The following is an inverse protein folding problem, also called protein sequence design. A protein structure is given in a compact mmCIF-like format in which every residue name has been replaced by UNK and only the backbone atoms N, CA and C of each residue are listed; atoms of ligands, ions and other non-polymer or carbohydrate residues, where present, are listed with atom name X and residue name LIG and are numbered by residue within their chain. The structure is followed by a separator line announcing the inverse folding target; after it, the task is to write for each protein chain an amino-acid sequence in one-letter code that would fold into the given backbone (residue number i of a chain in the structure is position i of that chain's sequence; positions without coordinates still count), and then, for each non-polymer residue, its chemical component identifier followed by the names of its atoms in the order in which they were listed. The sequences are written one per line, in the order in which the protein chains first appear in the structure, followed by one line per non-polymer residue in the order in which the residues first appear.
data_IF_702553616358
#
_entry.id   IF_702553616358
#
_cell.length_a   1.000
_cell.length_b   1.000
_cell.length_c   1.000
_cell.angle_alpha   90.00
_cell.angle_beta   90.00
_cell.angle_gamma   90.00
#
_symmetry.space_group_name_H-M   'P 1'
#
loop_
_entity.id
_entity.type
_entity.pdbx_description
1 polymer ?
#
# COMPACT_ATOMS: atom_id res chain seq x y z
N UNK A 1 7.81 -10.37 9.33
CA UNK A 1 7.98 -10.63 10.79
C UNK A 1 9.11 -11.39 10.91
N UNK A 2 9.25 -12.65 10.92
CA UNK A 2 10.10 -13.88 11.02
C UNK A 2 11.20 -12.91 10.32
N UNK A 3 11.11 -12.73 9.30
CA UNK A 3 12.56 -12.22 8.13
C UNK A 3 13.33 -11.60 8.91
N UNK A 4 12.36 -10.13 9.28
CA UNK A 4 13.20 -9.19 9.38
C UNK A 4 13.73 -9.58 10.94
N UNK A 5 13.10 -10.37 11.79
CA UNK A 5 13.48 -10.66 13.20
C UNK A 5 15.12 -11.49 13.63
N UNK A 6 15.01 -12.44 12.13
CA UNK A 6 16.51 -12.46 11.57
C UNK A 6 17.66 -12.30 11.89
N UNK A 7 17.13 -11.05 11.07
CA UNK A 7 18.09 -9.76 10.49
C UNK A 7 18.60 -8.99 11.81
N UNK A 8 17.58 -8.21 12.78
CA UNK A 8 17.70 -8.16 13.83
C UNK A 8 18.56 -8.69 14.80
N UNK A 9 18.35 -9.80 14.94
CA UNK A 9 19.22 -10.88 15.88
C UNK A 9 20.13 -10.93 15.56
N UNK A 10 20.64 -10.80 14.32
CA UNK A 10 22.21 -11.05 13.73
C UNK A 10 23.02 -9.86 13.92
N UNK A 11 22.24 -8.50 13.65
CA UNK A 11 23.19 -7.44 14.10
C UNK A 11 22.98 -7.08 15.34
N UNK A 12 22.32 -7.78 16.34
CA UNK A 12 22.41 -7.85 18.19
C UNK A 12 21.47 -6.48 17.94
N UNK A 13 20.64 -6.51 17.45
CA UNK A 13 18.79 -5.20 17.57
C UNK A 13 18.06 -6.20 18.62
N UNK A 14 17.41 -5.24 19.60
CA UNK A 14 16.20 -5.92 19.96
C UNK A 14 15.32 -5.97 19.56
N UNK A 15 14.14 -6.59 20.10
CA UNK A 15 13.05 -6.65 18.81
C UNK A 15 11.57 -7.12 20.21
N UNK A 16 10.52 -6.14 19.70
CA UNK A 16 9.04 -6.04 20.15
C UNK A 16 8.13 -7.06 18.67
N UNK A 17 7.99 -7.97 19.28
CA UNK A 17 6.54 -8.66 17.81
C UNK A 17 5.62 -8.26 18.52
N UNK A 18 4.83 -7.54 17.68
CA UNK A 18 2.98 -6.97 18.11
C UNK A 18 2.30 -8.47 17.42
N UNK A 19 1.32 -8.67 17.94
CA UNK A 19 0.51 -10.31 17.53
C UNK A 19 -0.88 -9.94 17.56
N UNK A 20 -1.55 -10.64 17.13
CA UNK A 20 -3.67 -10.73 17.17
C UNK A 20 -3.37 -11.62 18.49
N UNK A 21 -4.61 -11.83 19.02
CA UNK A 21 -5.17 -13.02 20.33
C UNK A 21 -4.44 -14.51 19.63
N UNK A 22 -4.86 -14.59 18.17
CA UNK A 22 -5.12 -15.95 17.08
C UNK A 22 -3.48 -16.49 16.64
N UNK A 23 -2.80 -15.29 17.15
CA UNK A 23 -1.24 -15.45 16.46
C UNK A 23 -0.44 -15.93 17.49
N UNK A 24 -0.50 -15.66 18.79
CA UNK A 24 0.85 -15.85 19.56
C UNK A 24 1.43 -16.54 20.02
N UNK A 25 1.13 -18.06 19.02
CA UNK A 25 2.15 -19.27 19.30
C UNK A 25 3.34 -19.09 18.07
N UNK A 26 2.74 -18.20 16.80
CA UNK A 26 3.65 -18.01 15.93
C UNK A 26 4.93 -17.78 16.01
N UNK A 27 5.80 -18.36 15.10
CA UNK A 27 7.31 -18.03 15.36
C UNK A 27 8.12 -17.24 15.47
N UNK A 28 7.26 -16.39 14.85
CA UNK A 28 7.38 -15.02 15.01
C UNK A 28 7.72 -14.08 16.32
N UNK A 29 6.74 -14.70 16.85
CA UNK A 29 6.22 -14.05 18.24
C UNK A 29 7.01 -14.80 19.85
N UNK A 30 7.31 -15.53 19.22
CA UNK A 30 8.29 -17.02 20.01
C UNK A 30 9.58 -16.41 19.91
N UNK A 31 9.96 -15.98 19.22
CA UNK A 31 11.23 -15.35 18.32
C UNK A 31 11.84 -13.96 19.19
N UNK A 32 11.35 -13.58 18.99
CA UNK A 32 11.22 -11.63 19.55
C UNK A 32 11.89 -11.98 21.19
N UNK A 33 12.49 -10.67 21.43
CA UNK A 33 12.66 -10.35 23.20
C UNK A 33 11.71 -10.46 23.62
N UNK A 34 10.50 -9.95 22.98
CA UNK A 34 9.07 -9.20 23.94
C UNK A 34 8.36 -9.58 22.79
N UNK A 35 7.19 -9.19 23.39
CA UNK A 35 5.68 -9.71 22.55
C UNK A 35 5.05 -8.55 22.92
N UNK A 36 3.75 -8.04 22.35
CA UNK A 36 2.57 -7.23 22.76
C UNK A 36 1.37 -7.70 22.07
N UNK A 37 0.21 -8.27 22.84
CA UNK A 37 -0.89 -8.43 22.24
C UNK A 37 -1.97 -7.17 21.36
N UNK A 38 -2.12 -7.08 20.34
CA UNK A 38 -2.43 -5.62 19.74
C UNK A 38 -4.17 -5.89 19.64
N UNK A 39 -4.56 -6.72 19.75
CA UNK A 39 -6.22 -7.00 19.63
C UNK A 39 -6.58 -8.76 19.57
N UNK A 40 -7.36 -8.43 18.73
CA UNK A 40 -8.19 -9.98 18.18
C UNK A 40 -7.82 -10.50 16.80
N UNK A 41 -8.37 -10.93 16.50
CA UNK A 41 -8.30 -11.81 14.73
C UNK A 41 -8.40 -10.89 13.65
N UNK A 42 -9.30 -10.24 13.82
CA UNK A 42 -9.89 -9.28 13.05
C UNK A 42 -9.03 -7.96 12.95
N UNK A 43 -8.47 -8.01 11.51
CA UNK A 43 -6.97 -6.67 11.62
C UNK A 43 -7.25 -5.76 11.69
N UNK A 44 -8.50 -5.06 11.88
CA UNK A 44 -9.18 -3.27 12.21
C UNK A 44 -8.86 -3.73 13.51
N UNK A 45 -9.05 -4.99 14.39
CA UNK A 45 -8.87 -4.29 15.50
C UNK A 45 -7.63 -4.74 16.24
N UNK A 46 -6.21 -5.21 15.29
CA UNK A 46 -5.02 -5.44 15.49
C UNK A 46 -4.01 -4.89 14.46
N UNK A 47 -4.12 -5.24 13.42
CA UNK A 47 -2.84 -4.74 12.76
C UNK A 47 -2.89 -3.65 11.82
N UNK A 48 -4.03 -3.12 11.97
CA UNK A 48 -4.60 -1.80 11.16
C UNK A 48 -5.13 -0.98 12.06
N UNK A 49 -5.31 -0.96 13.84
CA UNK A 49 -5.20 -0.57 14.90
C UNK A 49 -4.02 0.22 14.67
N UNK A 50 -3.78 1.50 14.44
CA UNK A 50 -2.83 2.63 14.77
C UNK A 50 -2.63 2.98 16.48
N UNK A 51 -3.75 3.43 17.08
CA UNK A 51 -3.30 3.26 18.87
C UNK A 51 -2.88 2.24 19.19
N UNK A 52 -3.19 1.44 18.87
CA UNK A 52 -2.97 -0.11 19.98
C UNK A 52 -1.16 -0.50 19.50
N UNK A 53 -0.72 -0.15 17.99
CA UNK A 53 0.46 -0.57 17.72
C UNK A 53 1.25 0.38 18.56
N UNK A 54 0.88 1.86 18.30
CA UNK A 54 1.50 3.06 19.35
C UNK A 54 2.02 2.66 20.56
N UNK A 55 0.92 2.33 21.35
CA UNK A 55 0.87 2.33 22.63
C UNK A 55 1.61 0.81 22.76
N UNK A 56 1.64 -0.25 21.96
CA UNK A 56 2.37 -1.54 22.28
C UNK A 56 3.99 -0.75 21.94
N UNK A 57 4.81 0.18 21.13
CA UNK A 57 6.08 0.55 20.89
C UNK A 57 6.32 1.56 22.17
N UNK A 58 5.17 2.33 22.24
CA UNK A 58 5.51 3.22 24.15
C UNK A 58 5.70 2.85 25.13
N UNK A 59 5.01 1.23 25.62
CA UNK A 59 5.10 0.13 26.71
C UNK A 59 6.21 -0.45 26.71
N UNK A 60 7.04 -0.88 25.57
CA UNK A 60 8.28 -1.27 25.53
C UNK A 60 9.28 -0.93 24.96
N UNK A 61 8.98 0.86 24.91
CA UNK A 61 10.01 1.82 24.65
C UNK A 61 10.79 1.49 23.99
N UNK A 62 10.11 0.85 22.60
CA UNK A 62 10.80 0.43 21.55
C UNK A 62 11.34 2.06 20.28
N UNK A 63 12.09 2.12 19.94
CA UNK A 63 13.10 3.19 18.79
C UNK A 63 12.77 3.45 17.54
N UNK A 64 11.82 2.64 17.09
CA UNK A 64 11.55 2.15 15.86
C UNK A 64 10.54 1.26 15.40
N UNK A 65 9.74 1.23 14.46
CA UNK A 65 8.59 0.26 13.96
C UNK A 65 8.97 0.08 12.82
N UNK A 66 8.74 -1.25 11.92
CA UNK A 66 9.20 -1.66 11.08
C UNK A 66 7.75 -2.56 10.69
N UNK A 67 6.87 -1.79 9.45
CA UNK A 67 5.81 -1.93 9.37
C UNK A 67 5.40 -3.52 8.68
N UNK A 68 6.65 -3.77 8.20
CA UNK A 68 6.69 -5.51 7.54
C UNK A 68 5.96 -5.25 6.18
N UNK A 69 5.16 -6.01 5.25
CA UNK A 69 5.11 -6.32 4.10
C UNK A 69 3.25 -6.09 3.94
N UNK A 70 2.64 -5.46 3.61
CA UNK A 70 0.88 -5.51 3.78
C UNK A 70 0.64 -4.32 4.57
N UNK A 71 -0.54 -4.47 5.42
CA UNK A 71 -1.15 -3.72 6.15
C UNK A 71 -0.97 -2.27 6.28
N UNK A 72 -0.22 -1.84 7.21
CA UNK A 72 -0.02 -0.35 7.00
C UNK A 72 1.64 0.02 6.53
N UNK A 73 1.98 -0.83 5.73
CA UNK A 73 3.48 -0.79 5.15
C UNK A 73 3.38 0.66 3.96
N UNK A 74 2.09 0.49 3.81
CA UNK A 74 1.66 1.95 2.34
C UNK A 74 1.56 2.90 2.63
N UNK A 75 0.67 2.77 3.99
CA UNK A 75 0.32 4.13 5.13
C UNK A 75 0.98 5.46 5.37
N UNK A 76 0.48 6.55 4.12
CA UNK A 76 1.29 7.34 4.65
C UNK A 76 1.15 8.24 6.11
N UNK A 77 -0.95 8.21 6.32
CA UNK A 77 -1.27 8.34 7.58
C UNK A 77 -0.09 7.34 8.79
N UNK A 78 0.19 6.57 9.00
CA UNK A 78 0.38 5.77 9.72
C UNK A 78 2.04 5.94 9.72
N UNK A 79 2.53 6.13 9.05
CA UNK A 79 4.25 6.51 8.70
C UNK A 79 4.48 8.32 9.45
N UNK A 80 3.38 9.27 8.95
CA UNK A 80 3.11 10.69 9.84
C UNK A 80 2.67 10.02 11.35
N UNK A 81 1.79 9.33 11.76
CA UNK A 81 2.04 8.90 13.16
C UNK A 81 2.83 8.76 13.98
N UNK A 82 4.03 7.77 12.98
CA UNK A 82 4.88 7.33 14.01
C UNK A 82 5.90 8.34 14.02
N UNK A 83 6.24 9.54 13.22
CA UNK A 83 7.24 10.23 12.99
C UNK A 83 6.67 10.85 14.02
N UNK A 84 5.39 11.60 14.12
CA UNK A 84 5.07 12.81 15.16
C UNK A 84 5.21 12.05 16.60
N UNK A 85 4.42 10.84 16.92
CA UNK A 85 5.67 10.23 18.04
C UNK A 85 6.73 9.78 18.43
N UNK A 86 7.46 10.58 17.50
CA UNK A 86 9.25 10.23 17.49
C UNK A 86 9.99 9.12 17.90
N UNK A 87 9.03 8.09 16.87
CA UNK A 87 9.45 6.63 16.65
C UNK A 87 10.09 6.66 15.19
N UNK A 88 11.20 6.01 15.21
CA UNK A 88 11.51 5.81 13.45
C UNK A 88 10.89 4.80 12.99
N UNK A 89 10.30 5.53 11.53
CA UNK A 89 9.69 5.00 10.49
C UNK A 89 10.66 3.70 9.80
N UNK A 90 11.10 2.70 10.11
CA UNK A 90 11.93 1.60 9.08
C UNK A 90 10.93 1.98 7.58
N UNK A 91 11.48 2.75 6.65
CA UNK A 91 10.47 2.66 5.50
C UNK A 91 11.09 4.04 5.01
N UNK A 92 10.11 4.35 3.74
CA UNK A 92 10.27 6.19 3.38
C UNK A 92 9.73 6.69 3.79
N UNK A 93 10.13 7.77 4.18
CA UNK A 93 8.90 9.21 4.63
C UNK A 93 7.51 9.35 4.12
N UNK A 94 6.85 9.65 5.37
CA UNK A 94 5.36 9.74 5.32
C UNK A 94 4.95 10.58 3.96
N UNK A 95 5.95 11.43 3.51
CA UNK A 95 5.55 12.58 2.26
C UNK A 95 6.27 11.69 0.93
N UNK A 96 7.25 10.95 0.95
CA UNK A 96 7.25 9.91 0.12
C UNK A 96 6.52 9.24 -0.28
N UNK A 97 5.67 8.08 0.75
CA UNK A 97 4.48 7.64 0.35
C UNK A 97 3.33 7.83 0.14
N UNK A 98 2.85 9.18 0.14
CA UNK A 98 1.84 10.09 0.10
C UNK A 98 1.95 10.22 -1.43
N UNK A 99 3.24 10.68 -2.09
CA UNK A 99 3.64 10.78 -3.54
C UNK A 99 3.28 9.67 -4.21
N UNK A 100 4.11 8.51 -3.62
CA UNK A 100 4.51 7.30 -4.42
C UNK A 100 2.89 6.29 -4.69
N UNK A 101 2.42 6.41 -3.21
CA UNK A 101 0.66 6.09 -3.08
C UNK A 101 -0.14 6.21 -4.36
N UNK A 102 -0.23 7.54 -5.06
CA UNK A 102 -0.80 8.04 -6.21
C UNK A 102 0.10 7.67 -7.19
N UNK A 103 -0.84 6.76 -8.16
CA UNK A 103 -0.42 6.86 -9.32
C UNK A 103 -0.08 7.50 -10.29
N UNK A 104 -0.61 8.24 -10.64
CA UNK A 104 -0.59 9.34 -10.99
C UNK A 104 0.29 10.46 -11.06
N UNK A 105 0.55 10.74 -9.36
CA UNK A 105 1.60 11.48 -8.83
C UNK A 105 3.13 10.71 -9.07
N UNK A 106 2.76 9.73 -8.87
CA UNK A 106 4.09 8.49 -8.96
C UNK A 106 4.63 8.69 -10.30
N UNK A 107 4.21 8.58 -11.28
CA UNK A 107 4.12 8.40 -12.44
C UNK A 107 4.95 10.05 -13.24
N UNK A 108 4.56 10.89 -12.54
CA UNK A 108 4.72 12.63 -12.82
C UNK A 108 6.27 12.53 -12.74
N UNK A 109 6.20 11.94 -11.24
CA UNK A 109 7.22 12.35 -10.39
C UNK A 109 8.86 11.82 -11.41
N UNK A 110 8.27 10.22 -11.43
CA UNK A 110 9.18 9.50 -12.10
C UNK A 110 9.74 10.24 -13.75
N UNK A 111 9.02 10.62 -14.52
CA UNK A 111 8.89 11.08 -15.50
C UNK A 111 9.88 12.46 -15.40
N UNK A 112 9.74 13.36 -14.03
CA UNK A 112 10.63 14.62 -14.01
C UNK A 112 11.87 13.81 -13.77
N UNK A 113 12.57 12.91 -13.23
CA UNK A 113 13.32 12.36 -12.85
C UNK A 113 14.32 11.68 -14.29
N UNK A 114 13.74 11.55 -15.32
CA UNK A 114 13.93 10.82 -16.56
C UNK A 114 13.99 9.31 -16.54
N UNK A 115 13.31 8.75 -15.68
CA UNK A 115 12.89 7.31 -15.42
C UNK A 115 11.95 7.52 -16.29
N UNK A 116 12.58 5.79 -17.21
CA UNK A 116 11.55 5.60 -18.24
C UNK A 116 10.20 4.73 -18.20
N UNK A 117 8.74 5.58 -18.72
CA UNK A 117 7.83 4.88 -18.14
C UNK A 117 7.13 4.65 -19.06
N UNK A 118 6.41 3.52 -18.53
CA UNK A 118 5.13 2.49 -19.52
C UNK A 118 4.59 3.91 -20.06
N UNK A 119 4.53 3.54 -21.87
CA UNK A 119 3.53 4.70 -22.34
C UNK A 119 1.97 4.77 -21.74
N UNK A 120 1.24 6.03 -21.69
CA UNK A 120 -0.28 5.93 -21.47
C UNK A 120 -0.58 7.63 -21.14
N UNK A 121 -2.04 7.25 -20.77
CA UNK A 121 -2.29 8.34 -20.43
C UNK A 121 -1.93 9.23 -19.26
N UNK A 122 -1.77 10.82 -18.95
CA UNK A 122 -0.74 11.18 -17.69
C UNK A 122 -2.32 11.62 -17.43
N UNK A 123 -3.31 11.34 -16.28
CA UNK A 123 -4.42 12.38 -15.66
C UNK A 123 -5.42 11.09 -15.67
N UNK A 124 -6.71 11.70 -14.96
CA UNK A 124 -7.65 10.87 -14.51
C UNK A 124 -8.43 10.57 -16.23
N UNK A 125 -8.82 9.99 -16.43
CA UNK A 125 -9.40 9.33 -17.60
C UNK A 125 -11.46 10.22 -17.42
N UNK A 126 -11.16 10.56 -18.34
CA UNK A 126 -13.00 11.16 -18.97
C UNK A 126 -13.74 10.17 -18.92
N UNK A 127 -15.04 10.32 -18.08
CA UNK A 127 -16.20 9.88 -18.47
C UNK A 127 -16.56 9.22 -19.69
N UNK A 128 -16.34 9.83 -20.57
CA UNK A 128 -16.55 9.99 -22.19
C UNK A 128 -15.58 8.54 -23.15
N UNK A 129 -16.25 7.50 -23.00
CA UNK A 129 -15.59 6.78 -23.87
C UNK A 129 -14.91 7.38 -25.28
N UNK A 130 -15.68 7.93 -26.29
CA UNK A 130 -15.00 8.58 -26.80
C UNK A 130 -14.25 9.18 -26.88
N UNK A 131 -13.82 10.22 -25.81
CA UNK A 131 -12.57 10.85 -25.64
C UNK A 131 -11.28 9.69 -25.33
N UNK A 132 -11.89 9.27 -24.34
CA UNK A 132 -10.41 7.93 -24.00
C UNK A 132 -10.04 7.02 -25.22
N UNK A 133 -10.83 7.29 -26.36
CA UNK A 133 -10.74 6.22 -27.47
C UNK A 133 -9.69 6.68 -28.21
N UNK A 134 -9.57 8.08 -28.54
CA UNK A 134 -8.50 9.16 -29.32
C UNK A 134 -6.79 8.64 -28.31
N UNK A 135 -7.06 8.51 -26.79
CA UNK A 135 -5.66 8.76 -26.41
C UNK A 135 -5.14 7.23 -26.35
N UNK A 136 -5.99 6.04 -26.20
CA UNK A 136 -6.39 4.74 -26.83
C UNK A 136 -5.69 4.59 -27.51
N UNK A 137 -5.67 5.13 -28.50
CA UNK A 137 -5.31 4.74 -30.03
C UNK A 137 -3.86 5.37 -30.29
N UNK A 138 -3.46 6.19 -29.44
CA UNK A 138 -2.06 6.82 -29.31
C UNK A 138 -1.68 6.04 -28.66
N UNK A 139 -2.16 5.64 -27.59
CA UNK A 139 -1.18 3.93 -27.18
C UNK A 139 -0.56 3.55 -27.59
N UNK A 140 -1.85 2.57 -28.27
CA UNK A 140 -1.82 1.58 -28.99
C UNK A 140 -2.19 0.45 -28.49
N UNK A 141 -3.46 -0.18 -28.80
CA UNK A 141 -3.79 -1.77 -28.48
C UNK A 141 -2.88 -2.70 -28.48
N UNK A 142 -2.68 -3.83 -27.63
CA UNK A 142 -3.76 -4.15 -25.93
C UNK A 142 -3.44 -3.00 -24.87
N UNK A 143 -4.24 -2.19 -24.45
CA UNK A 143 -4.55 -1.12 -23.61
C UNK A 143 -4.49 -1.78 -22.38
N UNK A 144 -3.96 -1.31 -20.51
CA UNK A 144 -4.59 -1.98 -19.63
C UNK A 144 -5.39 -0.52 -18.91
N UNK A 145 -6.28 -0.79 -18.46
CA UNK A 145 -7.44 -0.02 -17.90
C UNK A 145 -6.84 -0.34 -16.61
N UNK A 146 -6.86 0.83 -15.49
CA UNK A 146 -6.15 0.67 -13.81
C UNK A 146 -7.20 1.70 -12.93
N UNK A 147 -7.57 1.39 -11.84
CA UNK A 147 -8.51 2.45 -11.31
C UNK A 147 -6.94 3.37 -10.44
N UNK A 148 -7.40 4.24 -10.42
CA UNK A 148 -6.48 4.83 -9.45
C UNK A 148 -6.31 4.83 -8.27
N UNK A 149 -6.92 4.67 -7.18
CA UNK A 149 -7.13 4.00 -6.38
C UNK A 149 -7.34 2.34 -6.16
N UNK A 150 -6.57 1.08 -5.93
CA UNK A 150 -6.43 0.01 -6.28
C UNK A 150 -5.17 -0.25 -5.94
N UNK A 151 -5.27 -1.91 -5.37
CA UNK A 151 -4.23 -2.66 -5.37
C UNK A 151 -4.36 -4.40 -5.63
N UNK A 152 -3.33 -4.76 -5.75
CA UNK A 152 -3.82 -6.45 -5.78
C UNK A 152 -4.13 -7.15 -7.12
N UNK A 153 -4.24 -6.20 -8.46
CA UNK A 153 -4.90 -6.50 -9.42
C UNK A 153 -6.21 -6.51 -9.50
N UNK A 154 -6.73 -5.70 -8.58
CA UNK A 154 -8.35 -5.21 -8.47
C UNK A 154 -8.55 -4.03 -8.95
N UNK A 155 -9.17 -4.03 -10.11
CA UNK A 155 -9.84 -2.33 -10.57
C UNK A 155 -9.00 -2.51 -11.71
N UNK A 156 -8.48 -3.69 -12.30
CA UNK A 156 -7.79 -3.60 -13.76
C UNK A 156 -8.01 -4.58 -14.62
N UNK A 157 -8.00 -3.87 -15.90
CA UNK A 157 -8.86 -4.85 -17.07
C UNK A 157 -7.76 -4.56 -18.38
N UNK A 158 -7.61 -5.28 -19.21
CA UNK A 158 -6.81 -5.33 -20.20
C UNK A 158 -8.02 -5.31 -21.70
N UNK A 159 -7.67 -4.27 -22.17
CA UNK A 159 -8.32 -4.21 -23.92
C UNK A 159 -7.44 -3.93 -24.54
N UNK A 160 -8.30 -5.18 -25.45
CA UNK A 160 -7.71 -5.57 -27.14
C UNK A 160 -7.97 -5.15 -28.06
N UNK A 161 -8.97 -4.29 -28.36
CA UNK A 161 -9.40 -3.46 -29.32
C UNK A 161 -10.40 -2.42 -28.92
N UNK A 162 -10.73 -1.46 -29.58
CA UNK A 162 -11.41 -0.44 -29.50
C UNK A 162 -13.00 -0.18 -29.71
N UNK A 163 -13.73 -1.54 -29.36
CA UNK A 163 -14.81 -2.49 -29.69
C UNK A 163 -14.81 -2.66 -27.75
N UNK A 164 -13.95 -3.15 -27.32
CA UNK A 164 -14.31 -3.56 -25.80
C UNK A 164 -13.98 -2.45 -24.77
N UNK A 165 -13.36 -1.46 -24.97
CA UNK A 165 -13.41 0.20 -24.22
C UNK A 165 -14.16 0.52 -23.44
N UNK A 166 -15.39 0.82 -24.11
CA UNK A 166 -16.70 1.20 -23.22
C UNK A 166 -17.05 0.58 -22.45
N UNK A 167 -17.14 -0.67 -22.72
CA UNK A 167 -17.53 -1.87 -21.93
C UNK A 167 -16.79 -2.16 -20.31
N UNK A 168 -15.18 -2.40 -20.69
CA UNK A 168 -13.96 -2.05 -20.15
C UNK A 168 -14.22 -1.06 -18.93
N UNK A 169 -14.34 0.20 -19.50
CA UNK A 169 -14.16 1.38 -18.65
C UNK A 169 -15.24 1.08 -17.41
N UNK A 170 -16.83 0.84 -17.36
CA UNK A 170 -17.57 0.53 -16.92
C UNK A 170 -17.44 -0.51 -16.09
N UNK A 171 -17.18 -1.74 -16.15
CA UNK A 171 -16.20 -3.13 -15.33
C UNK A 171 -15.47 -2.27 -14.41
N UNK A 172 -14.44 -1.85 -14.64
CA UNK A 172 -13.23 -1.33 -13.91
C UNK A 172 -13.99 -0.58 -13.05
N UNK A 173 -14.32 0.88 -13.42
CA UNK A 173 -15.17 2.00 -12.46
C UNK A 173 -15.69 0.78 -11.24
N UNK A 174 -16.99 0.18 -11.70
CA UNK A 174 -17.60 -0.98 -10.93
C UNK A 174 -17.33 -1.76 -9.90
N UNK A 175 -16.06 -2.24 -10.45
CA UNK A 175 -15.18 -3.00 -9.68
C UNK A 175 -14.44 -2.53 -8.90
N UNK A 176 -13.96 -0.90 -8.64
CA UNK A 176 -13.10 0.01 -8.49
C UNK A 176 -14.28 0.76 -6.84
N UNK A 177 -15.38 1.01 -7.26
CA UNK A 177 -16.19 1.14 -6.81
C UNK A 177 -16.66 0.41 -5.31
N UNK A 178 -16.75 -0.53 -5.61
CA UNK A 178 -16.99 -1.74 -5.32
C UNK A 178 -16.07 -2.19 -3.83
N UNK A 179 -14.62 -2.33 -4.48
CA UNK A 179 -13.50 -2.56 -3.92
C UNK A 179 -13.04 -1.62 -2.87
N UNK A 180 -13.07 -0.10 -3.22
CA UNK A 180 -12.57 0.76 -2.94
C UNK A 180 -13.57 2.25 -2.24
N UNK A 181 -14.33 1.89 -2.79
CA UNK A 181 -15.63 3.21 -2.40
C UNK A 181 -15.23 4.19 -3.62
N UNK A 182 -14.30 3.88 -4.58
CA UNK A 182 -14.00 5.01 -5.38
C UNK A 182 -13.71 4.53 -6.75
N UNK A 183 -14.58 4.81 -7.59
CA UNK A 183 -14.43 4.34 -8.89
C UNK A 183 -13.88 5.13 -10.10
#
# INVERSE_FOLDING_TARGET
ALRILRSCKKLGIKTVAVHSTVDRQLPHVKMADESVCIGSSDPKKSYLNIPSIISAAELTNADAIHPGYGFLSESAEFAEIVETNKFIFIGPSSKVLKKMGDKIKAKTAMKSFGVPCIPGYDGVLPDDPKIVLKDAQKVGFPIMLKAIHGGGGRGMMTVRNSKELANAMKITKSEAENAFGNG
#
